data_IF_048407630866
#
_entry.id   IF_048407630866
#
_cell.length_a   1.000
_cell.length_b   1.000
_cell.length_c   1.000
_cell.angle_alpha   90.00
_cell.angle_beta   90.00
_cell.angle_gamma   90.00
#
_symmetry.space_group_name_H-M   'P 1'
#
loop_
_entity.id
_entity.type
_entity.pdbx_description
1 polymer ?
#
# COMPACT_ATOMS: atom_id res chain seq x y z
N UNK A 1 56.97 -8.81 -63.02
CA UNK A 1 56.74 -9.47 -61.28
C UNK A 1 56.56 -8.97 -60.27
N UNK A 2 55.26 -8.93 -59.16
CA UNK A 2 55.35 -8.30 -58.61
C UNK A 2 55.70 -6.81 -58.05
N UNK A 3 55.08 -6.12 -57.76
CA UNK A 3 54.04 -5.48 -56.16
C UNK A 3 54.59 -5.19 -54.66
N UNK A 4 54.88 -4.27 -54.22
CA UNK A 4 53.50 -2.93 -54.89
C UNK A 4 54.17 -1.63 -54.21
N UNK A 5 53.98 -0.60 -54.64
CA UNK A 5 54.65 0.66 -54.30
C UNK A 5 54.12 1.72 -53.05
N UNK A 6 54.55 1.86 -52.24
CA UNK A 6 55.10 2.78 -50.88
C UNK A 6 53.55 4.19 -50.28
N UNK A 7 53.52 3.54 -49.32
CA UNK A 7 52.74 4.68 -48.48
C UNK A 7 53.21 6.13 -49.07
N UNK A 8 51.64 6.60 -49.68
CA UNK A 8 52.06 7.79 -49.62
C UNK A 8 50.47 8.28 -49.15
N UNK A 9 50.45 9.32 -48.39
CA UNK A 9 49.83 10.14 -47.30
C UNK A 9 48.22 10.25 -48.28
N UNK A 10 47.75 10.26 -47.17
CA UNK A 10 46.19 10.57 -47.30
C UNK A 10 45.56 10.84 -45.82
N UNK A 11 46.01 12.43 -46.30
CA UNK A 11 44.80 13.58 -45.41
C UNK A 11 43.67 13.69 -45.91
N UNK A 12 42.84 13.70 -45.44
CA UNK A 12 41.27 14.37 -45.24
C UNK A 12 39.71 13.71 -44.39
N UNK A 13 39.31 14.75 -43.73
CA UNK A 13 37.81 14.75 -43.61
C UNK A 13 37.65 13.60 -42.38
N UNK A 14 37.70 13.93 -40.99
CA UNK A 14 36.38 13.27 -40.26
C UNK A 14 35.37 14.29 -39.96
N UNK A 15 34.43 13.79 -40.87
CA UNK A 15 33.14 14.18 -40.38
C UNK A 15 32.28 14.13 -38.98
N UNK A 16 32.52 14.98 -37.98
CA UNK A 16 31.84 14.63 -36.64
C UNK A 16 30.44 14.99 -37.09
N UNK A 17 29.51 13.89 -37.34
CA UNK A 17 28.42 13.86 -37.29
C UNK A 17 27.58 13.76 -35.76
N UNK A 18 27.50 15.20 -35.27
CA UNK A 18 26.94 15.23 -33.85
C UNK A 18 25.30 14.63 -34.07
N UNK A 19 24.92 13.37 -33.87
CA UNK A 19 24.05 12.68 -33.65
C UNK A 19 23.36 13.32 -32.10
N UNK A 20 22.39 14.43 -32.77
CA UNK A 20 21.61 14.74 -31.88
C UNK A 20 20.34 13.59 -31.43
N UNK A 21 20.91 12.96 -30.39
CA UNK A 21 19.82 12.17 -29.35
C UNK A 21 18.66 13.68 -28.86
N UNK A 22 17.71 13.84 -29.16
CA UNK A 22 16.13 14.21 -28.67
C UNK A 22 16.49 13.08 -27.97
N UNK A 23 16.86 13.60 -26.44
CA UNK A 23 16.05 12.69 -25.19
C UNK A 23 14.64 12.68 -25.42
N UNK A 24 13.99 12.21 -25.08
CA UNK A 24 12.84 11.77 -25.24
C UNK A 24 13.13 11.90 -23.31
N UNK A 25 12.56 13.08 -23.19
CA UNK A 25 12.41 13.01 -21.33
C UNK A 25 11.45 11.99 -21.18
N UNK A 26 12.30 10.60 -20.41
CA UNK A 26 11.29 10.13 -19.84
C UNK A 26 10.56 10.62 -18.74
N UNK A 27 8.99 10.63 -18.30
CA UNK A 27 8.53 11.48 -17.65
C UNK A 27 8.29 10.54 -16.05
N UNK A 28 9.07 11.26 -15.03
CA UNK A 28 9.20 10.87 -13.55
C UNK A 28 7.97 10.14 -13.72
N UNK A 29 8.52 8.81 -12.84
CA UNK A 29 7.39 7.79 -12.56
C UNK A 29 5.97 8.43 -11.70
N UNK A 30 5.15 7.84 -11.74
CA UNK A 30 3.85 8.09 -11.00
C UNK A 30 4.17 7.96 -9.48
N UNK A 31 4.52 8.77 -8.77
CA UNK A 31 4.77 8.77 -7.20
C UNK A 31 3.53 7.97 -6.03
N UNK A 32 2.87 7.49 -6.82
CA UNK A 32 1.72 6.69 -6.00
C UNK A 32 2.04 5.13 -6.71
N UNK A 33 2.39 4.62 -5.73
CA UNK A 33 2.83 3.12 -5.90
C UNK A 33 1.95 2.17 -6.82
N UNK A 34 0.45 2.29 -6.43
CA UNK A 34 -0.90 1.93 -6.67
C UNK A 34 -0.85 1.70 -8.06
N UNK A 35 -0.39 2.90 -8.55
CA UNK A 35 -0.50 2.50 -10.04
C UNK A 35 0.18 1.75 -11.00
N UNK A 36 1.03 1.24 -10.37
CA UNK A 36 1.85 0.35 -11.29
C UNK A 36 1.27 -1.14 -11.48
N UNK A 37 0.45 -1.72 -10.31
CA UNK A 37 -0.54 -2.81 -11.15
C UNK A 37 -1.80 -2.11 -11.03
N UNK A 38 -2.33 -1.41 -11.54
CA UNK A 38 -3.52 -0.65 -12.10
C UNK A 38 -3.40 -1.08 -13.45
N UNK A 39 -4.95 -1.36 -14.20
CA UNK A 39 -4.85 -1.37 -15.42
C UNK A 39 -5.33 0.13 -15.63
N UNK A 40 -4.19 0.87 -16.87
CA UNK A 40 -4.38 2.27 -16.88
C UNK A 40 -5.87 3.13 -17.19
N UNK A 41 -7.03 2.28 -18.14
CA UNK A 41 -8.24 2.70 -17.89
C UNK A 41 -9.03 2.80 -16.84
N UNK A 42 -8.50 2.47 -15.31
CA UNK A 42 -9.24 2.09 -13.65
C UNK A 42 -8.43 3.22 -13.25
N UNK A 43 -7.14 3.75 -13.45
CA UNK A 43 -6.46 4.34 -12.35
C UNK A 43 -6.56 5.28 -11.73
N UNK A 44 -7.42 6.40 -12.65
CA UNK A 44 -8.17 7.92 -12.23
C UNK A 44 -9.53 7.39 -11.26
N UNK A 45 -10.21 6.59 -11.52
CA UNK A 45 -11.32 6.03 -10.40
C UNK A 45 -10.57 5.35 -9.42
N UNK A 46 -10.13 4.22 -9.28
CA UNK A 46 -9.21 3.70 -7.82
C UNK A 46 -8.39 4.51 -7.17
N UNK A 47 -7.82 5.18 -7.79
CA UNK A 47 -7.07 6.29 -7.18
C UNK A 47 -7.53 7.48 -6.37
N UNK A 48 -8.89 8.12 -6.64
CA UNK A 48 -9.79 8.80 -6.86
C UNK A 48 -11.08 8.39 -5.79
N UNK A 49 -11.52 7.25 -5.39
CA UNK A 49 -12.43 6.89 -4.75
C UNK A 49 -12.25 5.55 -4.54
N UNK A 50 -12.84 4.73 -2.76
CA UNK A 50 -12.94 3.41 -2.73
C UNK A 50 -14.17 2.93 -2.02
N UNK A 51 -14.30 1.71 -2.43
CA UNK A 51 -15.90 1.27 -2.12
C UNK A 51 -16.10 1.30 -0.62
N UNK A 52 -17.54 1.16 -0.32
CA UNK A 52 -17.65 0.97 1.12
C UNK A 52 -17.18 -0.22 1.78
N UNK A 53 -16.72 0.51 3.20
CA UNK A 53 -15.79 -0.69 4.10
C UNK A 53 -17.29 -1.45 5.05
N UNK A 54 -18.04 -2.67 4.25
CA UNK A 54 -19.42 -2.98 4.92
C UNK A 54 -19.01 -4.04 6.20
N UNK A 55 -18.84 -3.00 7.16
CA UNK A 55 -18.20 -3.06 8.29
C UNK A 55 -19.29 -2.69 9.74
N UNK A 56 -19.15 -3.01 10.69
CA UNK A 56 -20.89 -2.56 11.70
C UNK A 56 -19.58 -1.27 12.37
N UNK A 57 -20.82 -0.66 12.78
CA UNK A 57 -20.84 0.62 13.20
C UNK A 57 -20.01 0.32 14.84
N UNK A 58 -21.24 -0.66 15.50
CA UNK A 58 -20.50 -0.68 16.40
C UNK A 58 -20.19 -2.43 16.64
N UNK A 59 -18.83 -2.54 17.14
CA UNK A 59 -18.20 -4.18 17.13
C UNK A 59 -17.97 -4.57 18.58
N UNK A 60 -18.43 -5.72 19.10
CA UNK A 60 -18.27 -5.87 19.91
C UNK A 60 -16.95 -6.32 20.77
N UNK A 61 -15.96 -6.61 19.76
CA UNK A 61 -14.73 -6.48 19.40
C UNK A 61 -14.13 -5.38 18.81
N UNK A 62 -14.39 -4.21 18.96
CA UNK A 62 -14.07 -3.43 18.11
C UNK A 62 -12.42 -3.11 18.15
N UNK A 63 -11.74 -3.81 19.43
CA UNK A 63 -10.40 -3.52 19.09
C UNK A 63 -9.57 -4.95 18.06
N UNK A 64 -10.03 -5.33 18.33
CA UNK A 64 -9.48 -6.53 17.00
C UNK A 64 -10.22 -6.18 15.79
N UNK A 65 -11.62 -5.63 15.80
CA UNK A 65 -11.73 -5.66 14.04
C UNK A 65 -10.89 -4.38 14.16
N UNK A 66 -10.13 -3.28 14.74
CA UNK A 66 -9.14 -2.16 14.39
C UNK A 66 -8.09 -2.62 14.42
N UNK A 67 -7.38 -3.63 14.60
CA UNK A 67 -6.33 -4.17 14.62
C UNK A 67 -6.00 -4.89 13.08
N UNK A 68 -7.18 -5.51 12.69
CA UNK A 68 -7.68 -6.49 11.72
C UNK A 68 -7.16 -5.14 10.29
N UNK A 69 -8.37 -4.26 11.15
CA UNK A 69 -8.27 -3.24 9.72
C UNK A 69 -6.84 -2.44 9.47
N UNK A 70 -6.37 -2.23 10.42
CA UNK A 70 -5.12 -1.51 9.86
C UNK A 70 -4.12 -2.38 9.39
N UNK A 71 -4.19 -3.43 9.77
CA UNK A 71 -3.07 -4.68 9.36
C UNK A 71 -3.20 -5.07 8.00
N UNK A 72 -4.78 -5.33 7.59
CA UNK A 72 -5.10 -5.68 6.43
C UNK A 72 -4.92 -4.72 5.29
N UNK A 73 -4.38 -3.63 5.64
CA UNK A 73 -3.90 -2.34 4.77
C UNK A 73 -2.46 -2.30 4.73
N UNK A 74 -1.47 -2.64 5.64
CA UNK A 74 -0.43 -2.83 5.79
C UNK A 74 0.71 -3.24 5.21
N UNK A 75 1.25 -3.20 3.61
CA UNK A 75 2.19 -3.92 2.82
C UNK A 75 3.42 -4.37 4.20
N UNK A 76 3.88 -4.07 4.84
CA UNK A 76 4.86 -5.54 5.15
C UNK A 76 3.76 -6.64 5.82
N UNK A 77 3.02 -6.84 6.43
CA UNK A 77 2.43 -7.79 6.70
C UNK A 77 2.77 -8.64 5.30
N UNK A 78 2.53 -8.27 4.61
CA UNK A 78 2.83 -9.40 3.00
C UNK A 78 4.51 -9.01 3.05
N UNK A 79 5.38 -10.08 2.65
CA UNK A 79 6.58 -10.09 2.28
C UNK A 79 7.17 -10.38 1.23
N UNK A 80 8.85 -10.57 0.48
CA UNK A 80 9.24 -10.44 -0.33
C UNK A 80 8.60 -9.63 -1.74
N UNK A 81 8.23 -10.04 -2.94
CA UNK A 81 7.92 -8.82 -3.65
C UNK A 81 6.85 -8.02 -3.56
N UNK A 82 5.45 -8.65 -2.56
CA UNK A 82 4.69 -8.48 -2.77
C UNK A 82 4.74 -6.81 -1.81
N UNK A 83 5.22 -7.13 -1.02
CA UNK A 83 5.89 -6.02 0.36
C UNK A 83 6.80 -4.93 -0.18
N UNK A 84 7.64 -5.31 -1.30
CA UNK A 84 8.12 -4.23 -1.91
C UNK A 84 7.98 -3.25 -3.05
N UNK A 85 6.48 -4.28 -3.55
CA UNK A 85 5.59 -3.38 -4.37
C UNK A 85 4.32 -2.46 -3.44
N UNK A 86 4.53 -2.43 -2.45
CA UNK A 86 3.45 -1.62 -1.61
C UNK A 86 2.02 -2.21 -1.79
N UNK A 87 2.42 -3.62 -2.22
CA UNK A 87 0.98 -4.63 -1.78
C UNK A 87 0.93 -5.02 -1.02
N UNK A 88 -0.76 -5.15 -0.42
CA UNK A 88 -1.04 -5.52 1.13
C UNK A 88 -2.80 -6.41 0.62
N UNK A 89 -3.42 -6.93 1.89
CA UNK A 89 -4.62 -7.28 1.46
C UNK A 89 -5.54 -6.75 0.56
N UNK A 90 -5.66 -5.00 1.23
CA UNK A 90 -6.32 -4.62 0.49
C UNK A 90 -5.72 -4.13 -0.82
N UNK A 91 -4.82 -4.31 -1.60
CA UNK A 91 -4.65 -4.23 -3.20
C UNK A 91 -5.23 -5.25 -3.91
N UNK A 92 -5.39 -6.31 -3.25
CA UNK A 92 -6.83 -7.18 -3.84
C UNK A 92 -8.16 -7.06 -3.48
N UNK A 93 -8.02 -6.73 -2.19
CA UNK A 93 -9.75 -6.71 -1.75
C UNK A 93 -10.03 -5.63 -1.38
N UNK A 94 -10.00 -4.35 -1.90
CA UNK A 94 -10.34 -3.00 -1.65
C UNK A 94 -11.55 -2.97 -0.63
N UNK A 95 -11.57 -2.60 0.38
CA UNK A 95 -12.43 -2.71 1.15
C UNK A 95 -12.85 -3.97 1.27
N UNK A 96 -12.50 -4.68 1.16
CA UNK A 96 -13.13 -5.87 1.28
C UNK A 96 -13.83 -6.50 -0.22
N UNK A 97 -13.89 -5.69 -0.99
CA UNK A 97 -14.65 -6.30 -2.43
C UNK A 97 -13.41 -6.57 -3.28
N UNK A 98 -13.79 -6.94 -4.15
CA UNK A 98 -12.75 -7.42 -5.08
C UNK A 98 -12.16 -6.11 -6.10
N UNK A 99 -10.73 -6.35 -6.28
CA UNK A 99 -10.28 -4.97 -7.23
C UNK A 99 -10.11 -5.59 -8.81
N UNK A 100 -11.22 -5.36 -9.87
CA UNK A 100 -11.40 -5.26 -11.12
C UNK A 100 -10.24 -4.70 -11.78
N UNK A 101 -9.55 -4.20 -11.28
CA UNK A 101 -8.52 -3.02 -12.01
C UNK A 101 -7.05 -3.53 -11.43
N UNK A 102 -7.07 -4.33 -10.63
CA UNK A 102 -5.81 -5.19 -10.16
C UNK A 102 -4.94 -5.80 -11.47
N UNK A 103 -4.18 -5.47 -12.04
CA UNK A 103 -3.63 -6.00 -12.86
C UNK A 103 -1.24 -5.76 -12.95
N UNK A 104 -0.99 -6.81 -12.15
CA UNK A 104 0.35 -6.94 -12.04
C UNK A 104 1.06 -7.70 -12.97
N UNK A 105 2.27 -7.00 -13.53
CA UNK A 105 2.47 -8.09 -14.90
C UNK A 105 3.81 -9.16 -13.97
N UNK A 106 3.15 -10.41 -14.90
CA UNK A 106 3.45 -11.55 -14.21
C UNK A 106 2.41 -12.23 -13.60
N UNK A 107 1.39 -12.01 -12.59
CA UNK A 107 0.97 -12.45 -11.88
C UNK A 107 -0.62 -12.49 -12.42
N UNK A 108 -0.88 -11.25 -12.83
CA UNK A 108 -2.43 -10.90 -13.68
C UNK A 108 -2.01 -11.60 -15.16
N UNK A 109 -3.56 -12.32 -15.54
CA UNK A 109 -3.50 -12.73 -16.99
C UNK A 109 -4.63 -12.10 -17.35
N UNK A 110 -5.67 -11.80 -16.85
CA UNK A 110 -6.80 -10.71 -16.95
C UNK A 110 -6.82 -9.52 -15.49
N UNK A 111 -7.70 -8.64 -16.32
CA UNK A 111 -7.74 -6.84 -15.20
C UNK A 111 -8.58 -8.24 -14.33
N UNK A 112 -8.18 -7.47 -12.91
CA UNK A 112 -8.72 -8.40 -11.83
C UNK A 112 -8.75 -9.81 -11.25
N UNK A 113 -7.49 -10.36 -12.00
CA UNK A 113 -6.78 -11.38 -11.83
C UNK A 113 -5.33 -11.67 -10.90
N UNK A 114 -4.96 -13.02 -9.80
CA UNK A 114 -3.82 -12.96 -9.61
C UNK A 114 -3.89 -14.04 -9.01
N UNK A 115 -2.44 -14.87 -9.70
CA UNK A 115 -1.90 -16.42 -9.65
C UNK A 115 -0.78 -16.33 -8.17
N UNK A 116 -1.52 -16.47 -7.48
CA UNK A 116 -0.93 -16.38 -5.73
C UNK A 116 -0.07 -18.08 -5.94
N UNK A 117 0.38 -18.87 -6.88
CA UNK A 117 1.04 -19.94 -6.93
C UNK A 117 2.29 -19.43 -7.73
N UNK A 118 2.08 -18.43 -8.37
CA UNK A 118 3.24 -17.82 -9.06
C UNK A 118 4.73 -17.74 -7.92
N UNK A 119 5.45 -18.40 -8.49
CA UNK A 119 7.13 -18.15 -7.65
C UNK A 119 7.78 -16.64 -7.63
N UNK A 120 6.65 -15.75 -8.21
CA UNK A 120 7.16 -14.29 -8.17
C UNK A 120 6.92 -14.06 -6.63
N UNK A 121 5.73 -14.60 -6.32
CA UNK A 121 5.38 -13.39 -5.01
C UNK A 121 5.93 -14.42 -3.55
N UNK A 122 5.88 -15.78 -3.47
CA UNK A 122 6.34 -16.50 -2.34
C UNK A 122 7.45 -17.39 -3.44
N UNK A 123 7.95 -17.75 -2.27
CA UNK A 123 9.43 -19.22 -2.10
C UNK A 123 8.58 -20.34 -1.91
N UNK A 124 7.84 -20.64 -1.34
CA UNK A 124 6.87 -21.67 -0.77
C UNK A 124 5.70 -22.27 -2.19
N UNK A 125 5.01 -21.65 -2.95
CA UNK A 125 3.66 -22.50 -3.51
C UNK A 125 4.28 -22.13 -5.28
N UNK A 126 5.21 -22.10 -5.57
CA UNK A 126 5.76 -21.95 -7.34
C UNK A 126 5.10 -23.49 -8.06
N UNK A 127 4.49 -23.23 -8.54
CA UNK A 127 3.70 -24.64 -9.24
C UNK A 127 4.62 -24.59 -11.09
N UNK A 128 5.19 -23.15 -11.07
CA UNK A 128 5.63 -23.19 -12.90
C UNK A 128 4.56 -22.95 -13.75
N UNK A 129 3.05 -23.24 -13.14
CA UNK A 129 2.09 -22.69 -14.19
C UNK A 129 1.67 -21.28 -13.98
N UNK A 130 1.64 -20.82 -14.98
CA UNK A 130 0.62 -19.29 -14.95
C UNK A 130 -1.09 -19.67 -15.07
N UNK A 131 -1.47 -19.53 -14.20
CA UNK A 131 -2.91 -19.97 -13.63
C UNK A 131 -3.84 -18.67 -13.31
N UNK A 132 -3.83 -17.53 -13.07
CA UNK A 132 -4.27 -16.59 -12.38
C UNK A 132 -5.62 -16.95 -12.59
N UNK A 133 -6.37 -16.75 -10.90
CA UNK A 133 -7.98 -17.11 -10.61
C UNK A 133 -7.98 -15.20 -10.46
N UNK A 134 -9.68 -15.25 -10.42
CA UNK A 134 -10.22 -14.00 -10.58
C UNK A 134 -10.10 -13.67 -8.52
N UNK A 135 -10.07 -12.75 -8.67
CA UNK A 135 -9.48 -11.96 -6.90
C UNK A 135 -10.90 -11.70 -6.36
N UNK A 136 -10.92 -12.67 -5.25
CA UNK A 136 -12.96 -12.91 -4.68
C UNK A 136 -13.13 -11.50 -3.89
N UNK A 137 -14.31 -11.31 -3.95
CA UNK A 137 -14.92 -10.35 -3.10
C UNK A 137 -15.52 -10.82 -1.87
N UNK A 138 -14.83 -10.32 -0.63
CA UNK A 138 -14.69 -10.89 1.08
C UNK A 138 -16.04 -10.26 1.70
N UNK A 139 -17.05 -9.63 0.82
CA UNK A 139 -18.31 -9.30 1.29
C UNK A 139 -19.45 -10.32 0.50
N UNK A 140 -19.44 -10.06 -0.49
CA UNK A 140 -20.33 -10.87 -1.16
C UNK A 140 -20.41 -11.95 -1.78
N UNK A 141 -19.09 -12.52 -1.97
CA UNK A 141 -18.94 -13.82 -2.45
C UNK A 141 -19.53 -14.40 -1.76
N UNK A 142 -19.74 -16.11 -2.23
CA UNK A 142 -19.62 -17.18 -1.19
C UNK A 142 -17.88 -17.63 -0.59
N UNK A 143 -17.88 -17.15 0.79
CA UNK A 143 -16.06 -17.60 1.13
C UNK A 143 -15.74 -18.91 1.63
N UNK A 144 -14.44 -19.38 0.41
CA UNK A 144 -13.89 -20.31 0.40
C UNK A 144 -13.76 -20.92 1.68
N UNK A 145 -13.27 -20.38 3.10
CA UNK A 145 -13.29 -21.02 3.62
C UNK A 145 -14.94 -20.80 4.94
N UNK A 146 -15.35 -21.33 5.82
CA UNK A 146 -16.24 -20.96 6.80
C UNK A 146 -15.85 -19.70 7.42
N UNK A 147 -16.51 -18.32 7.49
CA UNK A 147 -16.22 -17.33 8.65
C UNK A 147 -16.56 -17.42 9.81
N UNK A 148 -17.69 -18.51 10.50
CA UNK A 148 -17.78 -18.65 11.92
C UNK A 148 -16.92 -19.78 12.17
N UNK A 149 -16.71 -20.64 11.26
CA UNK A 149 -15.35 -21.85 12.24
C UNK A 149 -14.08 -21.05 13.07
N UNK A 150 -14.10 -20.92 14.01
CA UNK A 150 -12.80 -19.89 14.79
C UNK A 150 -11.73 -20.25 14.56
N UNK A 151 -11.27 -21.46 13.88
CA UNK A 151 -9.38 -22.03 13.93
C UNK A 151 -9.51 -22.70 12.39
N UNK A 152 -10.15 -22.61 11.29
CA UNK A 152 -10.06 -22.47 10.07
C UNK A 152 -9.59 -20.98 9.37
N UNK A 153 -10.40 -19.95 9.79
CA UNK A 153 -9.96 -18.94 8.79
C UNK A 153 -8.76 -18.38 9.28
N UNK A 154 -7.96 -18.37 11.08
CA UNK A 154 -6.91 -17.87 11.10
C UNK A 154 -5.68 -18.66 10.71
N UNK A 155 -6.09 -19.77 10.20
CA UNK A 155 -5.42 -20.90 10.04
C UNK A 155 -4.83 -20.76 8.64
N UNK A 156 -6.39 -20.65 7.92
CA UNK A 156 -5.95 -20.16 6.16
C UNK A 156 -5.24 -18.55 6.01
N UNK A 157 -5.89 -17.42 6.88
CA UNK A 157 -5.01 -15.99 6.49
C UNK A 157 -3.29 -16.52 6.86
N UNK A 158 -3.26 -17.03 8.25
CA UNK A 158 -1.93 -17.38 7.82
C UNK A 158 -1.17 -17.96 6.78
N UNK A 159 -1.97 -19.33 5.88
CA UNK A 159 -0.95 -19.83 5.09
C UNK A 159 -0.80 -18.74 3.93
N UNK A 160 -2.24 -17.61 3.75
CA UNK A 160 -1.88 -16.19 2.65
C UNK A 160 -0.91 -16.03 3.07
N UNK A 161 -0.65 -15.15 4.34
CA UNK A 161 0.55 -14.62 4.38
C UNK A 161 1.88 -15.38 4.30
N UNK A 162 2.04 -15.71 4.77
CA UNK A 162 3.13 -17.09 5.29
C UNK A 162 4.05 -17.75 3.61
N UNK A 163 2.78 -18.25 2.99
CA UNK A 163 2.88 -19.18 2.28
C UNK A 163 2.80 -18.98 0.66
N UNK A 164 1.69 -17.69 0.38
CA UNK A 164 1.01 -16.99 -0.64
C UNK A 164 2.15 -16.08 -1.11
N UNK A 165 2.77 -15.18 0.08
CA UNK A 165 3.09 -13.73 -0.06
C UNK A 165 4.85 -13.94 0.84
N UNK A 166 5.41 -14.88 1.16
CA UNK A 166 6.53 -14.78 2.23
C UNK A 166 6.70 -14.23 3.54
N UNK A 167 4.74 -13.29 3.62
CA UNK A 167 5.39 -12.89 5.16
C UNK A 167 6.07 -13.35 6.35
N UNK A 168 6.16 -12.70 7.15
CA UNK A 168 6.39 -13.58 8.80
C UNK A 168 5.35 -13.74 9.47
N UNK A 169 4.87 -15.03 10.01
CA UNK A 169 3.72 -15.31 10.65
C UNK A 169 3.68 -13.86 11.35
N UNK A 170 2.21 -14.01 11.83
CA UNK A 170 1.75 -13.06 12.25
C UNK A 170 1.50 -13.22 14.17
N UNK A 171 1.90 -12.04 14.60
CA UNK A 171 1.50 -12.42 16.50
C UNK A 171 0.06 -12.85 16.04
N UNK A 172 -0.21 -13.39 17.87
CA UNK A 172 -2.02 -13.99 17.75
C UNK A 172 -2.69 -12.29 17.96
N UNK A 173 -2.52 -11.95 17.74
CA UNK A 173 -3.68 -10.55 18.01
C UNK A 173 -3.64 -10.38 17.12
N UNK A 174 -2.64 -10.15 16.23
CA UNK A 174 -2.49 -9.49 14.40
C UNK A 174 -3.50 -10.43 14.13
N UNK A 175 -3.10 -12.02 13.76
CA UNK A 175 -4.18 -13.11 13.07
C UNK A 175 -5.78 -12.78 13.79
N UNK A 176 -5.75 -13.19 15.18
CA UNK A 176 -7.34 -12.45 15.67
C UNK A 176 -7.95 -11.16 15.01
N UNK A 177 -7.37 -10.06 14.71
CA UNK A 177 -7.69 -9.43 14.21
C UNK A 177 -7.98 -9.33 13.01
N UNK A 178 -7.10 -9.98 12.08
CA UNK A 178 -7.45 -9.87 10.27
C UNK A 178 -8.71 -10.65 10.58
N UNK A 179 -9.12 -11.66 11.33
CA UNK A 179 -9.84 -12.83 10.82
C UNK A 179 -11.38 -11.96 11.00
N UNK A 180 -11.06 -11.31 12.97
CA UNK A 180 -12.19 -10.38 12.97
C UNK A 180 -12.65 -9.19 11.81
N UNK A 181 -11.61 -8.76 11.46
CA UNK A 181 -12.48 -7.70 10.03
C UNK A 181 -12.89 -9.01 9.11
N UNK A 182 -12.07 -9.70 8.19
CA UNK A 182 -13.20 -11.06 7.42
C UNK A 182 -14.42 -10.96 8.02
N UNK A 183 -14.77 -11.51 9.46
CA UNK A 183 -15.75 -12.02 9.77
C UNK A 183 -17.04 -10.28 9.62
N UNK A 184 -16.22 -9.13 10.20
CA UNK A 184 -16.99 -8.56 10.58
C UNK A 184 -17.76 -8.04 8.87
N UNK A 185 -17.10 -8.19 7.63
CA UNK A 185 -17.34 -8.30 6.35
C UNK A 185 -19.29 -8.78 6.18
N UNK A 186 -19.81 -7.77 6.21
CA UNK A 186 -21.17 -7.95 5.53
C UNK A 186 -22.60 -7.59 4.63
N UNK A 187 -22.54 -7.59 3.83
CA UNK A 187 -23.75 -6.84 3.14
C UNK A 187 -24.46 -6.16 3.77
N UNK A 188 -24.61 -6.26 4.86
CA UNK A 188 -26.18 -5.85 5.90
C UNK A 188 -25.20 -4.39 6.46
N UNK A 189 -24.39 -4.36 6.43
CA UNK A 189 -23.51 -2.97 6.91
C UNK A 189 -23.65 -1.64 5.74
N UNK A 190 -23.69 -2.14 4.55
CA UNK A 190 -23.32 -0.86 3.12
C UNK A 190 -25.01 -1.31 1.86
N UNK A 191 -25.88 -0.96 2.81
CA UNK A 191 -26.95 -1.60 0.94
C UNK A 191 -26.07 -0.70 -0.26
N UNK A 192 -25.65 0.64 0.19
CA UNK A 192 -25.54 1.35 -1.27
C UNK A 192 -24.52 0.43 -1.77
N UNK A 193 -23.53 0.10 -1.42
CA UNK A 193 -22.50 -0.70 -2.48
C UNK A 193 -21.71 0.55 -3.31
N UNK A 194 -21.88 1.42 -2.57
CA UNK A 194 -21.47 2.73 -3.82
C UNK A 194 -20.01 3.19 -3.24
N UNK A 195 -18.98 3.05 -4.46
CA UNK A 195 -17.92 3.56 -4.07
C UNK A 195 -17.96 5.21 -3.35
N UNK A 196 -16.99 5.79 -2.64
CA UNK A 196 -17.18 6.76 -2.24
C UNK A 196 -15.91 7.80 -2.75
N UNK A 197 -15.82 8.99 -2.33
CA UNK A 197 -14.58 9.82 -2.64
C UNK A 197 -13.37 9.25 -2.17
N UNK A 198 -12.43 9.12 -1.84
CA UNK A 198 -11.27 9.17 -1.38
C UNK A 198 -10.37 10.35 -1.77
N UNK A 199 -10.19 11.23 -0.11
CA UNK A 199 -9.22 12.37 -0.13
C UNK A 199 -8.57 11.94 0.80
N UNK A 200 -7.40 12.94 1.19
CA UNK A 200 -6.66 13.33 2.44
C UNK A 200 -7.20 12.96 3.71
N UNK A 201 -9.11 13.75 3.77
CA UNK A 201 -9.33 13.51 5.03
C UNK A 201 -9.73 11.74 5.24
N UNK A 202 -9.81 10.57 4.14
CA UNK A 202 -9.67 9.59 5.02
C UNK A 202 -8.71 8.77 5.13
N UNK A 203 -7.52 9.37 3.99
CA UNK A 203 -6.07 8.78 4.35
C UNK A 203 -5.97 9.12 6.10
N UNK A 204 -5.90 10.46 6.32
CA UNK A 204 -5.50 11.00 7.98
C UNK A 204 -6.53 10.14 8.91
N UNK A 205 -8.03 9.76 8.53
CA UNK A 205 -8.70 8.97 9.41
C UNK A 205 -8.05 7.50 9.50
N UNK A 206 -7.92 7.18 8.31
CA UNK A 206 -7.11 5.69 8.41
C UNK A 206 -5.20 5.61 9.30
N UNK A 207 -4.64 6.97 9.08
CA UNK A 207 -3.76 6.98 10.43
C UNK A 207 -4.23 7.48 11.43
N UNK A 208 -5.22 8.08 12.32
CA UNK A 208 -5.52 8.45 13.28
C UNK A 208 -6.14 6.83 13.92
N UNK A 209 -6.69 6.12 12.98
CA UNK A 209 -7.23 4.73 13.49
C UNK A 209 -5.90 3.86 13.70
N UNK A 210 -5.02 3.82 13.18
CA UNK A 210 -3.44 3.05 13.00
C UNK A 210 -2.52 3.76 14.59
N UNK A 211 -2.72 4.84 14.94
CA UNK A 211 -2.09 5.41 16.00
C UNK A 211 -2.60 4.88 17.16
N UNK A 212 -4.51 5.26 17.53
CA UNK A 212 -5.06 4.71 18.38
C UNK A 212 -5.01 3.41 18.46
N UNK A 213 -4.88 2.27 17.44
CA UNK A 213 -4.26 1.17 17.88
C UNK A 213 -3.20 0.77 18.31
N UNK A 214 -2.26 1.63 18.11
CA UNK A 214 -1.04 1.54 18.43
C UNK A 214 -1.31 1.58 19.93
N UNK A 215 -1.54 2.82 20.36
CA UNK A 215 -1.73 3.87 21.48
C UNK A 215 -2.37 1.93 22.17
N UNK A 216 -3.54 1.20 22.01
CA UNK A 216 -4.41 0.38 22.84
C UNK A 216 -3.77 -0.52 23.29
N UNK A 217 -2.57 -0.83 22.45
CA UNK A 217 -1.99 -1.91 22.37
C UNK A 217 -0.37 -2.01 23.31
N UNK A 218 0.18 -0.98 23.70
CA UNK A 218 0.83 -0.26 24.57
C UNK A 218 0.36 0.01 26.32
N UNK A 219 -0.91 0.04 25.85
CA UNK A 219 -1.75 0.22 27.21
C UNK A 219 -2.05 -1.26 27.94
N UNK A 220 -2.39 -1.95 26.77
CA UNK A 220 -2.64 -3.61 27.37
C UNK A 220 -1.20 -4.78 27.05
N UNK A 221 0.07 -3.69 27.09
CA UNK A 221 1.32 -4.66 27.40
C UNK A 221 1.71 -5.10 26.09
N UNK A 222 1.57 -4.96 24.88
CA UNK A 222 1.25 -5.75 24.14
C UNK A 222 2.70 -4.75 22.99
N UNK A 223 3.82 -4.92 23.00
CA UNK A 223 4.89 -3.57 22.29
C UNK A 223 4.51 -4.19 20.44
N UNK A 224 4.69 -5.29 21.00
CA UNK A 224 4.66 -6.49 19.02
C UNK A 224 3.09 -6.01 18.34
N UNK A 225 2.00 -6.13 19.09
CA UNK A 225 0.92 -5.48 18.16
C UNK A 225 1.27 -3.79 18.08
N UNK A 226 1.69 -3.18 19.01
CA UNK A 226 2.01 -1.91 18.77
C UNK A 226 3.08 -1.14 17.67
N UNK A 227 4.01 -2.15 17.47
CA UNK A 227 5.01 -2.29 16.44
C UNK A 227 4.42 -2.41 15.03
N UNK A 228 3.40 -3.11 15.34
CA UNK A 228 2.62 -3.84 13.50
C UNK A 228 2.13 -2.13 13.25
N UNK A 229 1.27 -1.55 14.69
CA UNK A 229 0.29 -0.55 14.08
C UNK A 229 0.76 0.90 13.64
N UNK A 230 2.19 1.23 14.32
CA UNK A 230 3.13 2.38 13.91
C UNK A 230 3.62 2.06 12.76
N UNK A 231 3.73 0.86 12.25
CA UNK A 231 4.13 0.70 10.77
C UNK A 231 3.45 0.59 9.90
N UNK A 232 1.59 0.16 9.85
CA UNK A 232 0.70 0.68 9.47
C UNK A 232 0.54 2.52 9.16
N UNK A 233 0.60 3.01 10.45
CA UNK A 233 0.24 4.49 10.76
C UNK A 233 1.71 5.15 9.56
N UNK A 234 2.91 4.45 9.92
CA UNK A 234 4.41 4.78 8.77
C UNK A 234 3.81 4.81 7.29
N UNK A 235 2.99 3.69 6.98
CA UNK A 235 2.98 3.43 5.67
C UNK A 235 2.05 4.39 5.09
N UNK A 236 0.69 4.95 6.07
CA UNK A 236 0.01 5.64 5.38
C UNK A 236 0.53 7.13 5.07
N UNK A 237 1.49 7.69 6.13
CA UNK A 237 1.80 8.77 5.94
C UNK A 237 3.08 8.62 4.39
N UNK A 238 3.53 7.84 3.99
CA UNK A 238 4.26 7.73 2.69
C UNK A 238 3.17 7.61 1.78
N UNK A 239 1.93 6.76 2.06
CA UNK A 239 1.04 7.14 0.92
C UNK A 239 0.30 8.77 0.87
N UNK A 240 0.35 9.50 1.59
CA UNK A 240 -0.18 11.15 1.86
C UNK A 240 1.24 11.55 0.82
N UNK A 241 2.34 10.92 1.42
CA UNK A 241 3.40 11.82 0.75
C UNK A 241 3.54 11.58 -0.57
N UNK A 242 3.58 10.39 -1.37
CA UNK A 242 3.26 10.13 -2.61
C UNK A 242 2.13 11.03 -3.66
N UNK A 243 1.02 11.43 -2.97
CA UNK A 243 0.53 12.30 -3.65
C UNK A 243 0.84 14.07 -3.76
N UNK A 244 1.97 13.85 -2.33
CA UNK A 244 1.60 15.80 -2.43
C UNK A 244 3.43 16.33 -2.95
N UNK A 245 3.90 14.77 -3.83
CA UNK A 245 5.37 15.23 -5.23
C UNK A 245 4.80 16.35 -5.96
N UNK A 246 4.24 17.51 -5.77
CA UNK A 246 3.78 18.41 -6.60
C UNK A 246 4.39 19.51 -6.30
N UNK A 247 5.12 20.40 -7.27
CA UNK A 247 6.30 21.60 -7.31
C UNK A 247 5.55 22.53 -6.06
N UNK A 248 6.30 23.12 -4.76
CA UNK A 248 5.38 23.89 -4.11
C UNK A 248 4.69 23.07 -2.76
N UNK A 249 4.78 21.79 -2.91
CA UNK A 249 4.36 21.34 -1.68
C UNK A 249 5.53 20.66 -1.04
N UNK A 250 6.50 20.83 -1.25
CA UNK A 250 7.69 20.50 -0.65
C UNK A 250 7.90 20.75 1.41
N UNK A 251 6.83 22.52 1.50
CA UNK A 251 6.51 22.51 3.02
C UNK A 251 5.83 21.59 3.46
N UNK A 252 4.64 21.16 3.13
CA UNK A 252 3.63 20.57 3.77
C UNK A 252 4.44 19.02 3.56
N UNK A 253 5.42 18.60 2.86
CA UNK A 253 5.89 17.36 2.91
C UNK A 253 6.55 17.05 4.09
N UNK A 254 7.65 17.93 4.40
CA UNK A 254 8.30 17.53 5.54
C UNK A 254 8.24 17.60 6.38
N UNK A 255 6.50 18.32 7.33
CA UNK A 255 5.95 17.48 7.99
C UNK A 255 5.29 15.96 8.04
N UNK A 256 5.51 15.54 6.83
CA UNK A 256 4.75 14.10 6.78
C UNK A 256 6.48 13.32 7.19
N UNK A 257 7.64 14.04 6.76
CA UNK A 257 8.92 13.40 6.75
C UNK A 257 9.30 13.41 8.63
N UNK A 258 8.69 14.30 9.18
CA UNK A 258 9.24 14.19 10.62
C UNK A 258 8.18 13.55 11.31
N UNK A 259 7.35 13.15 10.68
CA UNK A 259 6.24 12.80 11.70
C UNK A 259 6.24 10.99 11.56
N UNK A 260 6.88 10.89 10.03
CA UNK A 260 7.51 9.10 9.93
C UNK A 260 8.80 8.79 10.55
N UNK A 261 9.69 9.84 10.57
CA UNK A 261 10.71 9.37 11.93
C UNK A 261 10.24 9.66 13.19
N UNK A 262 9.14 10.60 13.61
CA UNK A 262 9.29 10.15 15.23
C UNK A 262 8.88 8.94 15.06
N UNK A 263 7.23 8.24 14.36
CA UNK A 263 7.21 6.85 14.72
C UNK A 263 8.06 5.79 14.39
N UNK A 264 8.72 5.60 13.39
CA UNK A 264 10.03 5.16 13.58
C UNK A 264 11.05 5.32 14.75
N UNK A 265 11.30 6.26 15.35
CA UNK A 265 11.52 6.19 16.60
C UNK A 265 11.39 5.27 17.49
N UNK A 266 9.96 5.55 17.96
CA UNK A 266 8.85 4.93 18.35
C UNK A 266 9.08 3.14 18.21
N UNK A 267 9.01 3.00 17.30
CA UNK A 267 8.92 1.15 16.69
C UNK A 267 10.46 0.95 17.51
N UNK A 268 11.75 1.82 17.24
CA UNK A 268 12.59 1.52 17.68
C UNK A 268 13.30 1.15 19.47
N UNK A 269 12.36 2.19 20.32
CA UNK A 269 12.47 2.44 21.16
C UNK A 269 11.57 0.77 21.82
N UNK A 270 10.66 0.75 20.95
CA UNK A 270 9.76 -0.60 21.69
C UNK A 270 10.88 -1.92 20.99
N UNK A 271 11.28 -1.88 20.14
CA UNK A 271 11.86 -3.10 20.09
C UNK A 271 13.77 -3.35 20.57
N UNK A 272 13.99 -2.14 21.07
CA UNK A 272 14.92 -2.66 22.07
C UNK A 272 14.24 -2.72 23.28
N UNK A 273 13.28 -2.71 23.91
CA UNK A 273 12.80 -3.15 24.63
C UNK A 273 12.52 -2.15 26.30
N UNK A 274 11.98 -2.52 27.16
CA UNK A 274 12.32 -1.86 28.54
C UNK A 274 11.10 -1.04 28.75
N UNK A 275 10.56 -0.41 29.62
CA UNK A 275 9.95 0.54 30.37
C UNK A 275 8.69 1.45 29.06
N UNK A 276 7.58 0.97 28.85
CA UNK A 276 6.60 1.44 28.21
C UNK A 276 5.84 3.14 28.40
N UNK A 277 6.43 3.43 29.35
CA UNK A 277 5.66 4.58 29.78
C UNK A 277 6.17 5.69 28.56
N UNK A 278 7.55 5.74 28.50
CA UNK A 278 8.45 6.74 27.47
C UNK A 278 7.32 6.12 26.03
N UNK A 279 7.07 5.59 25.76
CA UNK A 279 6.30 5.16 24.28
C UNK A 279 4.81 5.92 23.98
N UNK A 280 4.24 5.43 25.00
CA UNK A 280 2.99 5.77 25.09
C UNK A 280 2.93 6.79 25.47
N UNK A 281 3.36 7.89 26.28
CA UNK A 281 3.50 9.00 26.23
C UNK A 281 4.15 10.00 24.37
N UNK A 282 5.17 9.06 23.82
CA UNK A 282 5.14 9.76 22.56
C UNK A 282 4.20 9.24 21.48
N UNK A 283 3.30 8.42 21.45
CA UNK A 283 2.15 8.13 21.21
C UNK A 283 1.24 9.00 20.96
N UNK A 284 0.87 8.86 22.22
CA UNK A 284 -0.11 10.25 22.82
C UNK A 284 0.18 11.71 22.25
N UNK A 285 1.41 12.13 22.34
CA UNK A 285 2.08 13.65 22.03
C UNK A 285 1.61 13.37 20.30
N UNK A 286 1.93 12.51 19.44
CA UNK A 286 2.22 12.27 18.19
C UNK A 286 0.22 12.70 17.74
N UNK A 287 -0.48 12.02 18.77
CA UNK A 287 -1.57 12.00 17.85
C UNK A 287 -2.25 13.66 18.18
N UNK A 288 -1.79 13.93 19.46
CA UNK A 288 -2.07 15.55 19.69
C UNK A 288 -1.61 16.87 18.70
N UNK A 289 -0.61 16.16 18.65
CA UNK A 289 0.36 17.09 17.45
C UNK A 289 -0.58 16.75 16.15
N UNK A 290 -0.82 16.09 15.47
CA UNK A 290 -1.41 15.41 14.19
C UNK A 290 -2.09 17.12 13.78
N UNK A 291 -2.95 17.05 14.23
CA UNK A 291 -3.78 18.40 13.69
C UNK A 291 -2.97 19.64 13.37
N UNK A 292 -1.79 19.91 14.06
CA UNK A 292 -1.12 21.16 13.62
C UNK A 292 0.16 20.73 12.44
N UNK A 293 0.56 19.31 12.32
CA UNK A 293 1.35 19.07 11.38
C UNK A 293 0.31 18.92 10.15
N UNK A 294 -0.48 18.55 10.13
CA UNK A 294 -1.93 18.47 8.71
C UNK A 294 -2.26 19.41 8.22
N UNK A 295 -2.89 20.47 9.13
CA UNK A 295 -3.54 21.73 8.70
C UNK A 295 -2.56 21.79 7.25
N UNK A 296 -1.23 22.42 7.33
CA UNK A 296 -0.53 22.71 5.68
C UNK A 296 -0.86 21.96 4.34
N UNK A 297 -1.62 20.24 5.50
CA UNK A 297 -1.96 19.44 4.03
C UNK A 297 -3.47 19.55 3.63
N UNK A 298 -4.19 19.88 4.70
CA UNK A 298 -5.51 20.13 3.91
C UNK A 298 -5.67 21.16 3.25
N UNK A 299 -4.88 22.51 3.57
CA UNK A 299 -4.87 23.85 3.04
C UNK A 299 -4.67 23.58 1.61
N UNK A 300 -3.72 22.53 1.23
CA UNK A 300 -2.70 22.29 -0.13
C UNK A 300 -3.73 21.25 -1.07
N UNK A 301 -4.41 20.49 -0.40
CA UNK A 301 -4.90 19.02 -0.74
C UNK A 301 -5.63 19.42 -2.30
N UNK A 302 -6.27 20.12 -2.46
CA UNK A 302 -6.46 20.54 -3.70
C UNK A 302 -5.52 20.89 -5.06
N UNK A 303 -4.29 20.87 -4.74
CA UNK A 303 -3.25 20.85 -5.17
C UNK A 303 -2.33 19.83 -5.46
N UNK A 304 -2.76 19.12 -4.88
CA UNK A 304 -2.19 17.07 -4.35
C UNK A 304 -2.66 16.70 -5.52
N UNK A 305 -2.32 15.24 -5.96
CA UNK A 305 -2.98 14.24 -6.50
C UNK A 305 -4.23 13.94 -5.57
N UNK A 306 -4.42 14.13 -4.94
CA UNK A 306 -5.89 13.66 -4.20
C UNK A 306 -6.95 14.58 -5.16
N UNK A 307 -7.02 15.74 -5.86
CA UNK A 307 -7.47 16.16 -6.34
C UNK A 307 -7.49 15.52 -8.12
N UNK A 308 -8.64 14.90 -8.28
CA UNK A 308 -9.14 14.28 -9.83
C UNK A 308 -8.72 14.68 -11.18
N UNK A 309 -8.66 16.67 -11.00
CA UNK A 309 -7.67 17.24 -12.55
C UNK A 309 -6.50 17.16 -12.16
N UNK A 310 -5.81 17.04 -11.18
CA UNK A 310 -4.66 16.95 -10.91
C UNK A 310 -3.75 15.67 -11.50
N UNK A 311 -4.65 14.45 -11.07
CA UNK A 311 -4.38 12.93 -11.27
C UNK A 311 -4.41 12.49 -12.45
N UNK A 312 -5.07 12.93 -12.87
CA UNK A 312 -5.76 13.00 -14.31
C UNK A 312 -4.32 13.72 -15.55
N UNK A 313 -4.33 15.24 -15.04
CA UNK A 313 -3.23 15.05 -15.69
C UNK A 313 -1.74 14.68 -15.68
N UNK A 314 -1.52 14.53 -14.40
CA UNK A 314 -0.45 13.49 -14.65
C UNK A 314 -0.16 12.68 -14.88
N UNK A 315 -1.66 11.63 -14.98
CA UNK A 315 -1.95 9.89 -15.90
C UNK A 315 -1.86 10.74 -17.10
N UNK A 316 -1.86 11.49 -18.27
CA UNK A 316 -2.04 11.44 -19.25
C UNK A 316 -0.62 11.85 -19.68
N UNK A 317 0.26 12.60 -19.19
CA UNK A 317 1.55 13.26 -19.35
C UNK A 317 2.53 11.60 -19.57
N UNK A 318 1.79 10.89 -18.96
CA UNK A 318 2.69 9.61 -18.83
C UNK A 318 2.11 8.41 -20.18
N UNK A 319 1.09 8.51 -20.73
CA UNK A 319 0.15 7.68 -21.52
C UNK A 319 0.30 8.23 -23.50
N UNK A 320 1.61 9.49 -23.14
CA UNK A 320 2.15 10.41 -24.39
C UNK A 320 3.75 9.84 -24.44
#
# INVERSE_FOLDING_TARGET
MDRGRPLAALLRVFALTVMACAGARASAPLPIREANWLVASQRLHLLTTRPEECLPEDSPDIVSLVYGTVAFRDPMLLGGQAARAGLSCMSCHRGGRGNPGFHFPRLSGAPGTADVTSSLMSSHRGDGIANPKPIPDLTFDIPKISRVDGRGLEAFIRGLIVEEFDGVPPSPAILKGLASYVRALDPAHCPSRHDQPYGLANALADYFLALGAAETALVDHDPETAIAMLRGARSILGEIDARFQAKGLEGPRATLDEAGIALAQIQQQLRDGGDLTGPVDAVHRRWTATRRWADPLILNERLSLYNPEKLKAALADRAS
#
